data_IF_097233049538
#
_entry.id   IF_097233049538
#
_cell.length_a   1.000
_cell.length_b   1.000
_cell.length_c   1.000
_cell.angle_alpha   90.00
_cell.angle_beta   90.00
_cell.angle_gamma   90.00
#
_symmetry.space_group_name_H-M   'P 1'
#
loop_
_entity.id
_entity.type
_entity.pdbx_description
1 polymer ?
#
# COMPACT_ATOMS: atom_id res chain seq x y z
N UNK A 1 22.28 -8.95 10.77
CA UNK A 1 22.08 -7.83 11.26
C UNK A 1 22.08 -6.80 10.25
N UNK A 2 23.24 -7.60 8.56
CA UNK A 2 23.14 -6.33 7.46
C UNK A 2 21.55 -6.30 7.31
N UNK A 3 20.73 -7.03 7.23
CA UNK A 3 19.51 -7.52 6.40
C UNK A 3 18.30 -6.60 7.59
N UNK A 4 18.35 -6.93 8.81
CA UNK A 4 17.53 -5.94 9.55
C UNK A 4 17.82 -4.33 9.21
N UNK A 5 19.01 -4.25 9.09
CA UNK A 5 19.39 -2.46 8.69
C UNK A 5 18.83 -2.23 7.30
N UNK A 6 18.94 -3.05 6.18
CA UNK A 6 18.56 -2.71 4.85
C UNK A 6 17.27 -2.53 4.94
N UNK A 7 16.06 -3.75 5.37
CA UNK A 7 14.73 -3.43 5.92
C UNK A 7 14.25 -2.03 6.10
N UNK A 8 15.31 -2.06 7.28
CA UNK A 8 14.89 -0.45 8.07
C UNK A 8 15.23 0.96 6.95
N UNK A 9 16.08 0.67 6.11
CA UNK A 9 16.41 1.93 5.62
C UNK A 9 15.70 2.02 4.08
N UNK A 10 14.88 0.55 3.70
CA UNK A 10 13.94 0.38 2.71
C UNK A 10 12.88 0.76 2.52
N UNK A 11 11.81 0.39 4.15
CA UNK A 11 10.81 1.22 4.74
C UNK A 11 10.90 2.62 5.02
N UNK A 12 11.98 3.34 5.07
CA UNK A 12 12.12 4.85 5.37
C UNK A 12 11.65 5.46 3.86
N UNK A 13 12.89 5.18 3.01
CA UNK A 13 12.51 5.19 1.36
C UNK A 13 11.15 4.97 1.04
N UNK A 14 10.43 3.89 1.48
CA UNK A 14 9.00 3.78 1.45
C UNK A 14 7.94 4.80 1.97
N UNK A 15 8.10 5.08 2.67
CA UNK A 15 7.61 5.72 3.40
C UNK A 15 7.29 7.37 2.90
N UNK A 16 8.67 7.46 2.70
CA UNK A 16 8.86 8.70 2.77
C UNK A 16 8.39 9.12 0.94
N UNK A 17 8.77 7.99 0.13
CA UNK A 17 7.89 8.13 -1.17
C UNK A 17 6.22 8.02 -1.36
N UNK A 18 6.14 7.15 -0.16
CA UNK A 18 4.15 7.29 -0.72
C UNK A 18 3.75 8.38 -0.12
N UNK A 19 4.49 9.41 1.25
CA UNK A 19 4.05 10.91 1.87
C UNK A 19 4.36 11.71 0.53
N UNK A 20 4.85 11.96 -0.09
CA UNK A 20 4.90 12.74 -1.22
C UNK A 20 3.10 13.16 -2.07
N UNK A 21 2.69 11.52 -2.14
CA UNK A 21 1.20 11.70 -2.75
C UNK A 21 0.35 12.83 -1.56
N UNK A 22 0.87 12.60 -0.49
CA UNK A 22 -0.08 13.56 0.85
C UNK A 22 0.30 14.85 0.74
N UNK A 23 1.26 15.29 0.59
CA UNK A 23 2.28 16.60 0.74
C UNK A 23 1.23 17.52 0.69
N UNK A 24 0.30 17.98 -0.34
CA UNK A 24 -0.88 19.27 -0.20
C UNK A 24 -2.32 18.76 0.25
N UNK A 25 -2.40 17.58 0.92
CA UNK A 25 -3.92 17.32 1.72
C UNK A 25 -3.36 17.37 3.19
N UNK A 26 -4.64 18.32 4.08
CA UNK A 26 -5.09 18.67 5.09
C UNK A 26 -6.27 17.98 5.63
N UNK A 27 -6.46 18.16 6.66
CA UNK A 27 -7.02 17.29 7.26
C UNK A 27 -7.22 15.82 8.56
N UNK A 28 -7.28 14.67 7.67
CA UNK A 28 -7.59 13.66 8.13
C UNK A 28 -7.19 12.06 7.48
N UNK A 29 -6.05 11.72 7.52
CA UNK A 29 -5.64 10.24 6.43
C UNK A 29 -5.78 9.28 7.61
N UNK A 30 -6.65 8.21 6.68
CA UNK A 30 -6.66 6.78 7.01
C UNK A 30 -5.48 5.67 6.82
N UNK A 31 -5.03 5.34 7.23
CA UNK A 31 -3.73 4.40 6.91
C UNK A 31 -3.93 2.77 7.36
N UNK A 32 -4.54 1.90 6.14
CA UNK A 32 -4.86 0.73 6.20
C UNK A 32 -3.89 0.01 5.77
N UNK A 33 -3.82 -1.06 6.77
CA UNK A 33 -2.16 -2.16 7.24
C UNK A 33 -1.35 -1.12 7.23
N UNK A 34 -1.62 -0.30 8.69
CA UNK A 34 -0.67 0.36 9.06
C UNK A 34 0.94 -0.08 9.94
N UNK A 35 0.98 -1.18 10.06
CA UNK A 35 1.80 -1.72 10.54
C UNK A 35 2.09 -1.43 12.22
N UNK A 36 3.44 -0.73 12.37
CA UNK A 36 3.99 0.16 13.76
C UNK A 36 4.12 1.78 13.01
N UNK A 37 3.20 2.14 12.08
CA UNK A 37 2.81 3.51 11.76
C UNK A 37 4.12 4.03 11.41
N UNK A 38 4.85 3.48 10.68
CA UNK A 38 5.96 3.83 10.30
C UNK A 38 5.64 5.31 9.29
N UNK A 39 4.57 5.53 8.49
CA UNK A 39 4.42 6.24 7.50
C UNK A 39 4.18 7.66 8.41
N UNK A 40 3.27 7.69 9.48
CA UNK A 40 2.99 8.76 10.04
C UNK A 40 4.47 9.86 10.67
N UNK A 41 5.58 8.76 10.59
CA UNK A 41 6.50 10.21 10.32
C UNK A 41 7.16 10.97 9.68
N UNK A 42 6.46 10.55 8.41
CA UNK A 42 6.82 11.28 7.32
C UNK A 42 5.58 12.50 6.74
N UNK A 43 4.32 12.18 7.03
CA UNK A 43 3.06 13.10 6.86
C UNK A 43 3.67 14.52 7.05
N UNK A 44 2.83 15.44 6.21
CA UNK A 44 2.58 16.87 7.12
C UNK A 44 2.18 17.03 8.63
N UNK A 45 2.52 17.82 8.75
CA UNK A 45 2.07 18.02 10.55
C UNK A 45 0.62 18.64 10.15
N UNK A 46 0.00 19.12 9.45
CA UNK A 46 -1.48 18.90 9.15
C UNK A 46 -2.40 18.60 9.08
N UNK A 47 -1.50 17.43 8.54
CA UNK A 47 -2.94 15.60 8.21
C UNK A 47 -2.51 15.01 9.13
N UNK A 48 -3.79 15.24 9.95
CA UNK A 48 -3.66 14.00 10.86
C UNK A 48 -3.92 12.55 10.64
N UNK A 49 -3.06 11.50 11.62
CA UNK A 49 -3.22 10.18 11.40
C UNK A 49 -3.97 9.75 12.20
N UNK A 50 -4.72 8.60 11.83
CA UNK A 50 -5.43 7.42 11.93
C UNK A 50 -4.60 6.02 11.33
N UNK A 51 -4.21 5.31 12.42
CA UNK A 51 -3.85 3.98 11.71
C UNK A 51 -4.63 3.09 12.14
N UNK A 52 -5.01 1.83 10.86
CA UNK A 52 -5.87 0.09 11.19
C UNK A 52 -4.92 -0.63 10.87
N UNK A 53 -4.95 -1.97 11.49
CA UNK A 53 -4.34 -2.97 11.27
C UNK A 53 -5.11 -4.16 12.25
N UNK A 54 -4.88 -5.41 11.84
CA UNK A 54 -5.58 -6.84 12.33
C UNK A 54 -4.51 -6.63 13.37
N UNK A 55 -3.25 -6.22 13.39
CA UNK A 55 -2.20 -6.64 14.86
C UNK A 55 -2.32 -5.68 15.92
N UNK A 56 -1.72 -5.89 17.13
CA UNK A 56 -2.16 -4.90 17.96
C UNK A 56 -0.36 -3.83 17.93
N UNK A 57 -0.80 -2.81 18.22
CA UNK A 57 0.01 -1.72 18.00
C UNK A 57 -0.18 -0.70 19.13
N UNK A 58 0.79 -0.11 19.21
CA UNK A 58 0.92 0.98 20.35
C UNK A 58 1.45 2.11 20.10
N UNK A 59 0.24 2.86 19.35
CA UNK A 59 0.92 4.49 18.96
C UNK A 59 -0.56 5.20 18.72
N UNK A 60 -0.39 6.63 19.16
CA UNK A 60 -1.30 7.30 19.24
C UNK A 60 -2.12 7.63 17.90
N UNK A 61 -3.26 7.39 17.74
CA UNK A 61 -4.23 7.01 16.49
C UNK A 61 -4.01 5.77 15.89
N UNK A 62 -3.52 4.97 16.76
CA UNK A 62 -3.93 3.31 16.22
C UNK A 62 -5.33 3.20 16.96
N UNK A 63 -5.95 1.87 16.17
CA UNK A 63 -6.63 1.22 16.04
C UNK A 63 -7.16 0.13 15.58
N UNK A 64 -6.82 -1.03 16.30
CA UNK A 64 -6.84 -2.84 15.83
C UNK A 64 -8.40 -3.07 15.11
N UNK A 65 -8.20 -3.51 13.98
CA UNK A 65 -9.07 -3.61 12.79
C UNK A 65 -9.29 -5.19 12.41
N UNK A 66 -10.11 -5.63 11.96
CA UNK A 66 -9.90 -6.59 11.10
C UNK A 66 -9.98 -6.35 9.46
N UNK A 67 -9.18 -6.69 8.74
CA UNK A 67 -9.11 -5.45 8.09
C UNK A 67 -9.55 -6.64 6.85
N UNK A 68 -10.93 -7.98 6.92
CA UNK A 68 -11.53 -8.67 6.63
C UNK A 68 -12.69 -8.30 7.21
N UNK A 69 -13.27 -7.65 7.67
CA UNK A 69 -14.66 -7.23 8.03
C UNK A 69 -15.15 -6.84 7.19
N UNK A 70 -16.26 -6.99 6.81
CA UNK A 70 -17.04 -6.48 5.42
C UNK A 70 -17.07 -5.05 5.73
N UNK A 71 -16.91 -4.34 7.18
CA UNK A 71 -16.95 -3.07 7.01
C UNK A 71 -16.47 -2.35 7.65
N UNK A 72 -15.85 -0.93 7.72
CA UNK A 72 -14.55 -0.32 8.69
C UNK A 72 -15.20 0.30 9.52
N UNK A 73 -15.10 0.65 11.11
CA UNK A 73 -15.30 1.31 11.73
C UNK A 73 -15.92 2.74 11.99
N UNK A 74 -15.83 3.08 10.61
CA UNK A 74 -15.86 4.97 10.58
C UNK A 74 -17.38 5.62 9.92
N UNK A 75 -17.51 6.68 10.35
CA UNK A 75 -18.52 6.90 9.93
C UNK A 75 -18.83 7.38 7.80
N UNK A 76 -19.00 7.41 6.94
CA UNK A 76 -19.23 8.03 5.90
C UNK A 76 -18.46 8.96 5.60
N UNK A 77 -17.64 9.40 4.56
CA UNK A 77 -17.34 10.77 4.12
C UNK A 77 -16.55 11.32 5.61
N UNK A 78 -15.51 10.56 6.52
CA UNK A 78 -15.04 11.21 7.81
C UNK A 78 -13.21 11.25 7.40
N UNK A 79 -12.74 10.75 6.18
CA UNK A 79 -11.16 11.12 5.92
C UNK A 79 -11.11 11.55 4.83
N UNK A 80 -9.90 12.46 4.65
CA UNK A 80 -9.39 13.49 3.44
C UNK A 80 -8.42 12.88 2.35
N UNK A 81 -7.85 11.82 3.39
CA UNK A 81 -7.35 10.27 2.43
C UNK A 81 -7.11 9.38 2.95
N UNK A 82 -6.63 8.20 1.71
CA UNK A 82 -6.99 7.41 2.44
C UNK A 82 -5.26 6.77 2.20
N UNK A 83 -4.36 5.75 2.58
CA UNK A 83 -3.59 4.97 2.15
C UNK A 83 -3.84 3.70 2.78
N UNK A 84 -3.68 2.90 1.74
CA UNK A 84 -3.69 1.17 1.63
C UNK A 84 -2.60 0.69 0.52
N UNK A 85 -1.65 0.58 0.99
CA UNK A 85 -0.37 0.17 0.22
C UNK A 85 0.47 -0.97 0.77
N UNK A 86 0.08 -2.36 -0.49
CA UNK A 86 0.70 -3.70 -0.05
C UNK A 86 -0.51 -4.50 0.97
N UNK A 87 -1.81 -3.96 1.01
CA UNK A 87 -2.82 -4.33 1.98
C UNK A 87 -3.62 -5.86 0.59
N UNK A 88 -4.38 -5.26 -0.27
CA UNK A 88 -5.66 -5.72 -0.73
C UNK A 88 -5.14 -7.07 -1.68
N UNK A 89 -4.44 -7.40 -1.56
CA UNK A 89 -3.97 -8.39 -2.56
C UNK A 89 -3.83 -10.35 -1.42
N UNK A 90 -3.73 -9.30 0.24
CA UNK A 90 -3.67 -10.38 1.19
C UNK A 90 -5.01 -10.40 1.95
N UNK A 91 -5.95 -9.38 1.30
CA UNK A 91 -7.46 -9.34 2.37
C UNK A 91 -8.29 -11.04 1.18
N UNK A 92 -9.35 -11.55 2.00
CA UNK A 92 -10.13 -12.66 1.01
C UNK A 92 -11.04 -11.47 0.42
N UNK A 93 -11.70 -10.80 0.76
CA UNK A 93 -12.68 -9.79 0.01
C UNK A 93 -12.13 -8.23 0.00
N UNK A 94 -11.02 -8.13 -1.02
CA UNK A 94 -10.39 -6.88 -1.39
C UNK A 94 -11.46 -5.75 -1.91
N UNK A 95 -12.39 -6.18 -2.94
CA UNK A 95 -13.46 -5.29 -3.66
C UNK A 95 -14.40 -4.81 -2.54
N UNK A 96 -14.75 -5.78 -1.46
CA UNK A 96 -15.67 -4.78 -0.28
C UNK A 96 -14.53 -3.35 0.64
N UNK A 97 -13.57 -4.10 0.42
CA UNK A 97 -12.54 -2.79 1.23
C UNK A 97 -12.53 -2.05 0.44
N UNK A 98 -12.36 -1.50 -1.03
CA UNK A 98 -12.16 -0.89 -2.07
C UNK A 98 -13.78 -0.16 -1.65
N UNK A 99 -15.12 -0.59 -1.64
CA UNK A 99 -16.27 0.26 -1.37
C UNK A 99 -16.46 0.86 0.04
N UNK A 100 -15.47 0.07 1.18
CA UNK A 100 -15.25 0.91 2.61
C UNK A 100 -14.62 2.13 2.22
N UNK A 101 -13.51 1.77 1.63
CA UNK A 101 -12.38 2.87 1.15
C UNK A 101 -13.16 3.78 0.55
N UNK A 102 -13.64 4.15 -0.28
CA UNK A 102 -14.89 4.92 -1.02
C UNK A 102 -15.97 5.22 -0.15
N UNK A 103 -16.40 4.53 0.87
CA UNK A 103 -17.48 4.64 1.36
C UNK A 103 -16.94 6.02 2.40
N UNK A 104 -16.37 5.58 3.47
CA UNK A 104 -15.74 6.48 4.19
C UNK A 104 -14.49 7.95 3.96
N UNK A 105 -14.23 7.51 2.41
CA UNK A 105 -13.75 8.70 1.56
C UNK A 105 -14.17 10.02 1.59
N UNK A 106 -14.16 11.11 1.80
CA UNK A 106 -14.79 12.18 1.60
C UNK A 106 -14.70 12.32 0.08
N UNK A 107 -15.75 13.42 -0.42
CA UNK A 107 -15.92 13.23 -1.80
C UNK A 107 -14.67 14.17 -3.07
N UNK A 108 -14.48 15.26 -2.15
CA UNK A 108 -13.05 15.55 -2.90
C UNK A 108 -11.71 14.85 -2.43
N UNK A 109 -12.15 13.70 -1.38
CA UNK A 109 -10.53 13.07 -0.55
C UNK A 109 -9.58 12.17 -1.99
N UNK A 110 -8.58 11.93 -1.46
CA UNK A 110 -7.75 11.54 -2.35
C UNK A 110 -7.42 10.00 -1.94
N UNK A 111 -7.06 9.04 -2.46
CA UNK A 111 -7.02 7.37 -1.92
C UNK A 111 -5.68 6.68 -2.88
N UNK A 112 -4.41 6.43 -1.86
CA UNK A 112 -3.01 5.99 -2.66
C UNK A 112 -3.73 4.60 -2.67
N UNK A 113 -3.52 3.47 -3.45
CA UNK A 113 -3.59 2.21 -3.24
C UNK A 113 -2.02 1.61 -4.01
N UNK A 114 -1.36 0.39 -3.51
CA UNK A 114 -0.40 -0.17 -4.05
C UNK A 114 -1.03 -1.32 -4.43
N UNK A 115 -0.26 -2.04 -5.66
CA UNK A 115 -0.53 -3.58 -5.84
C UNK A 115 0.27 -4.42 -5.89
N UNK A 116 0.62 -5.54 -6.21
CA UNK A 116 1.98 -6.22 -6.65
C UNK A 116 1.75 -5.97 -8.26
N UNK A 117 3.38 -6.39 -8.82
CA UNK A 117 3.39 -6.94 -10.31
C UNK A 117 3.86 -7.95 -10.42
N UNK A 118 3.04 -8.67 -10.05
CA UNK A 118 3.18 -10.56 -10.07
C UNK A 118 3.68 -10.92 -11.57
N UNK A 119 3.61 -10.59 -12.80
CA UNK A 119 4.53 -10.31 -13.93
C UNK A 119 5.38 -9.35 -14.05
N UNK A 120 6.32 -8.89 -12.89
CA UNK A 120 7.49 -8.20 -13.20
C UNK A 120 8.53 -8.91 -13.53
N UNK A 121 9.68 -8.86 -13.76
CA UNK A 121 11.20 -9.86 -13.85
C UNK A 121 11.57 -10.45 -13.21
N UNK A 122 11.28 -9.37 -11.95
CA UNK A 122 11.71 -10.26 -10.39
C UNK A 122 10.80 -11.40 -9.95
N UNK A 123 9.54 -10.85 -10.30
CA UNK A 123 8.93 -11.91 -9.30
C UNK A 123 8.86 -13.26 -10.26
N UNK A 124 9.26 -13.32 -11.67
CA UNK A 124 9.34 -13.91 -12.52
C UNK A 124 10.50 -14.86 -12.68
N UNK A 125 11.65 -14.01 -12.47
CA UNK A 125 13.19 -14.64 -11.84
C UNK A 125 13.08 -15.52 -10.37
N UNK A 126 12.15 -14.69 -9.29
CA UNK A 126 12.04 -15.59 -7.75
C UNK A 126 11.36 -17.39 -8.19
N UNK A 127 10.23 -17.13 -9.35
CA UNK A 127 9.55 -18.13 -9.00
C UNK A 127 9.96 -18.83 -9.94
N UNK A 128 11.17 -18.73 -10.91
CA UNK A 128 11.68 -19.88 -11.64
C UNK A 128 13.40 -20.35 -10.79
N UNK A 129 13.99 -19.20 -9.98
CA UNK A 129 15.28 -19.59 -9.32
C UNK A 129 14.84 -20.00 -7.49
N UNK A 130 14.09 -19.63 -7.34
CA UNK A 130 13.38 -19.61 -5.46
C UNK A 130 12.94 -21.01 -5.53
N UNK A 131 14.15 -21.80 -4.82
CA UNK A 131 14.04 -23.01 -4.63
C UNK A 131 12.95 -23.84 -3.76
N UNK A 132 13.33 -22.40 -2.70
CA UNK A 132 12.74 -22.85 -1.18
C UNK A 132 11.40 -21.80 -0.76
N UNK A 133 10.00 -22.05 -0.82
CA UNK A 133 9.69 -21.03 -0.12
C UNK A 133 10.01 -20.45 1.41
N UNK A 134 10.28 -18.99 1.43
CA UNK A 134 10.47 -18.89 2.88
C UNK A 134 9.35 -18.90 3.43
N UNK A 135 9.45 -19.04 5.24
CA UNK A 135 8.59 -19.24 5.99
C UNK A 135 7.92 -17.70 6.04
N UNK A 136 8.43 -16.75 6.02
CA UNK A 136 7.84 -15.33 5.32
C UNK A 136 6.88 -15.19 4.35
N UNK A 137 6.91 -16.12 3.63
CA UNK A 137 5.73 -16.52 2.24
C UNK A 137 4.82 -17.21 2.52
N UNK A 138 4.59 -17.89 3.78
CA UNK A 138 3.67 -18.13 4.27
C UNK A 138 2.30 -17.76 5.47
N UNK A 139 3.27 -16.54 6.09
CA UNK A 139 2.71 -15.90 6.78
C UNK A 139 2.17 -14.36 5.76
N UNK A 140 2.19 -14.08 5.03
CA UNK A 140 2.59 -13.57 4.14
C UNK A 140 1.84 -13.48 2.46
N UNK A 141 0.91 -14.74 2.38
CA UNK A 141 0.26 -15.11 1.41
C UNK A 141 -0.57 -14.07 0.69
N UNK A 142 -0.47 -13.72 -0.66
CA UNK A 142 -0.92 -13.51 -1.61
C UNK A 142 -2.33 -14.22 -1.92
N UNK A 143 -3.28 -13.99 -1.64
CA UNK A 143 -4.56 -14.32 -2.16
C UNK A 143 -4.85 -13.83 -3.36
N UNK A 144 -4.14 -12.67 -3.63
CA UNK A 144 -4.87 -12.47 -5.81
C UNK A 144 -3.53 -11.99 -6.09
N UNK A 145 -3.84 -12.09 -7.21
CA UNK A 145 -2.42 -11.90 -7.85
C UNK A 145 -2.76 -10.59 -9.07
N UNK A 146 -2.02 -9.72 -9.00
CA UNK A 146 -2.41 -8.80 -9.88
C UNK A 146 -0.83 -8.57 -11.02
N UNK A 147 -1.42 -7.93 -12.11
CA UNK A 147 -0.18 -7.21 -12.61
C UNK A 147 -1.19 -5.81 -13.21
N UNK A 148 -0.19 -5.00 -13.73
CA UNK A 148 -0.06 -3.50 -14.28
C UNK A 148 -1.90 -3.25 -14.51
N UNK A 149 -2.25 -4.29 -15.36
CA UNK A 149 -3.71 -3.79 -16.34
C UNK A 149 -5.02 -4.53 -15.39
N UNK A 150 -5.10 -5.37 -14.67
CA UNK A 150 -5.76 -6.16 -13.73
C UNK A 150 -5.77 -5.06 -12.58
N UNK A 151 -4.81 -4.55 -11.53
CA UNK A 151 -4.70 -3.40 -10.49
C UNK A 151 -5.27 -2.43 -11.38
N UNK A 152 -4.97 -2.32 -12.55
CA UNK A 152 -5.55 -0.54 -12.96
C UNK A 152 -7.46 -0.58 -13.16
N UNK A 153 -7.51 -1.94 -13.95
CA UNK A 153 -9.03 -2.37 -14.05
C UNK A 153 -10.08 -2.55 -12.69
N UNK A 154 -8.86 -3.08 -11.59
CA UNK A 154 -9.74 -3.52 -10.27
C UNK A 154 -9.72 -2.22 -9.72
N UNK A 155 -8.74 -1.12 -9.51
CA UNK A 155 -8.86 0.23 -8.57
C UNK A 155 -9.97 1.23 -9.60
N UNK A 156 -10.27 1.17 -11.01
CA UNK A 156 -11.32 1.81 -11.47
C UNK A 156 -12.66 1.63 -11.23
N UNK A 157 -12.34 0.27 -10.84
CA UNK A 157 -14.62 -0.08 -10.13
C UNK A 157 -14.73 1.09 -9.01
N UNK A 158 -13.93 1.48 -8.34
CA UNK A 158 -14.28 2.11 -7.25
C UNK A 158 -13.85 4.15 -7.50
N UNK A 159 -12.49 4.35 -8.14
CA UNK A 159 -12.04 5.01 -8.06
C UNK A 159 -11.57 5.53 -9.21
N UNK A 160 -11.24 7.18 -9.53
CA UNK A 160 -11.10 7.54 -10.97
C UNK A 160 -9.09 7.80 -10.62
N UNK A 161 -8.37 7.24 -11.27
CA UNK A 161 -6.79 7.27 -11.54
C UNK A 161 -6.68 8.44 -11.56
N UNK A 162 -5.84 9.50 -10.67
CA UNK A 162 -5.17 10.65 -11.20
C UNK A 162 -3.58 10.67 -11.08
N UNK A 163 -3.34 9.64 -10.82
CA UNK A 163 -1.39 9.76 -11.14
C UNK A 163 -1.09 7.87 -10.71
N UNK A 164 -0.47 7.50 -11.67
CA UNK A 164 0.55 6.85 -10.97
C UNK A 164 1.80 6.73 -10.97
N UNK A 165 2.70 5.74 -10.68
CA UNK A 165 4.46 5.64 -9.98
C UNK A 165 4.24 4.28 -9.98
N UNK A 166 5.79 3.76 -10.65
CA UNK A 166 5.97 2.22 -10.20
C UNK A 166 6.94 2.50 -9.06
N UNK A 167 6.72 1.40 -7.91
CA UNK A 167 7.61 0.85 -6.98
C UNK A 167 8.50 0.02 -7.51
N UNK A 168 9.97 0.18 -7.23
CA UNK A 168 10.96 -0.93 -7.24
C UNK A 168 11.60 -1.17 -6.59
N UNK A 169 11.82 -2.53 -6.62
CA UNK A 169 11.49 -3.59 -4.89
C UNK A 169 13.42 -3.04 -4.65
N UNK A 170 14.15 -3.58 -3.63
CA UNK A 170 15.13 -2.59 -3.12
C UNK A 170 16.53 -3.85 -3.97
N UNK A 171 17.03 -4.53 -4.51
CA UNK A 171 17.66 -5.14 -5.65
C UNK A 171 17.45 -4.58 -6.73
N UNK A 172 16.73 -3.87 -6.96
CA UNK A 172 16.32 -3.22 -8.59
C UNK A 172 17.13 -1.64 -8.34
N UNK A 173 16.80 -1.18 -7.48
CA UNK A 173 17.30 0.28 -6.89
C UNK A 173 18.93 0.24 -6.32
N UNK A 174 19.72 -1.24 -5.77
CA UNK A 174 20.79 -1.77 -5.66
C UNK A 174 21.43 -1.41 -7.26
N UNK A 175 21.17 -2.16 -8.08
CA UNK A 175 21.70 -3.07 -9.19
C UNK A 175 21.48 -1.89 -10.52
N UNK A 176 20.28 -1.68 -10.67
CA UNK A 176 19.73 -1.03 -12.04
C UNK A 176 19.02 0.15 -12.10
N UNK A 177 19.49 1.09 -11.21
CA UNK A 177 18.51 2.62 -10.83
C UNK A 177 18.48 3.27 -12.11
N UNK A 178 19.41 2.83 -13.27
CA UNK A 178 19.03 3.47 -14.59
C UNK A 178 17.63 2.42 -15.25
N UNK A 179 17.35 1.84 -14.93
CA UNK A 179 16.36 1.06 -16.20
C UNK A 179 15.07 1.20 -16.02
N UNK A 180 14.13 2.21 -15.59
CA UNK A 180 13.23 2.84 -15.18
C UNK A 180 11.81 2.10 -16.47
N UNK A 181 11.94 0.63 -16.20
CA UNK A 181 11.17 0.14 -17.23
C UNK A 181 10.24 -0.66 -16.63
N UNK A 182 8.90 -0.53 -16.85
CA UNK A 182 7.43 -1.39 -16.05
C UNK A 182 7.50 -2.60 -15.65
N UNK A 183 8.61 -3.05 -16.84
CA UNK A 183 8.79 -4.70 -16.22
C UNK A 183 9.56 -4.99 -15.05
N UNK A 184 10.14 -4.44 -14.35
CA UNK A 184 10.72 -4.11 -13.50
C UNK A 184 10.41 -4.03 -11.77
N UNK A 185 9.53 -2.81 -12.38
CA UNK A 185 8.60 -2.80 -11.09
C UNK A 185 7.94 -3.97 -10.78
N UNK A 186 8.18 -3.86 -9.31
CA UNK A 186 7.34 -4.84 -7.81
C UNK A 186 6.55 -4.38 -7.79
N UNK A 187 5.92 -3.51 -7.39
CA UNK A 187 4.57 -2.42 -6.85
C UNK A 187 4.07 -2.06 -8.17
N UNK A 188 2.73 -1.51 -8.22
CA UNK A 188 1.87 -0.31 -8.75
C UNK A 188 1.08 0.33 -8.01
N UNK A 189 2.07 1.82 -7.89
CA UNK A 189 0.77 2.51 -7.13
C UNK A 189 -0.17 3.59 -7.49
N UNK A 190 -1.25 3.71 -7.60
CA UNK A 190 -2.66 4.42 -8.05
C UNK A 190 -3.22 5.53 -7.19
N UNK A 191 -2.71 6.69 -7.65
CA UNK A 191 -3.74 7.50 -6.71
C UNK A 191 -4.89 7.97 -7.42
N UNK A 192 -6.02 7.76 -6.72
CA UNK A 192 -7.46 8.29 -6.97
C UNK A 192 -8.61 9.24 -6.37
N UNK A 193 -9.30 9.45 -6.91
CA UNK A 193 -10.33 9.91 -6.33
C UNK A 193 -11.98 9.58 -6.66
N UNK A 194 -12.69 9.77 -5.74
CA UNK A 194 -13.68 9.21 -5.60
C UNK A 194 -14.63 10.18 -6.90
#
# INVERSE_FOLDING_TARGET
MSDYLQMNLYEKKRYRFIAVFFQKTTGVLLDIGCCAGGLRKHLHPQLAYVGIDGMENDFPGFKRVDLNAKTLPFETETFDAINCTAVLEHLFYPLEMLHEMKRVLKADGIVLVSLPNDKSLNALYSQLFSRIPSYEDSLYEHHWKFNITTARDFFKKEFRIIQEAPEFGPLYRKYLPFLKFKCFCTEWMMLGKK
#
